data_IF_697271239417
#
_entry.id   IF_697271239417
#
_cell.length_a   1.000
_cell.length_b   1.000
_cell.length_c   1.000
_cell.angle_alpha   90.00
_cell.angle_beta   90.00
_cell.angle_gamma   90.00
#
_symmetry.space_group_name_H-M   'P 1'
#
loop_
_entity.id
_entity.type
_entity.pdbx_description
1 polymer ?
#
# COMPACT_ATOMS: atom_id res chain seq x y z
N UNK A 1 -7.03 -41.22 -9.73
CA UNK A 1 -8.39 -41.69 -9.55
C UNK A 1 -8.76 -39.99 -9.90
N UNK A 2 -8.69 -39.48 -11.44
CA UNK A 2 -9.15 -38.24 -11.55
C UNK A 2 -10.63 -38.06 -11.04
N UNK A 3 -11.33 -36.89 -10.38
CA UNK A 3 -12.49 -37.16 -10.23
C UNK A 3 -13.08 -36.41 -11.67
N UNK A 4 -14.02 -36.89 -12.26
CA UNK A 4 -14.43 -36.25 -13.54
C UNK A 4 -15.65 -35.21 -12.74
N UNK A 5 -15.53 -34.00 -12.88
CA UNK A 5 -16.23 -33.04 -12.96
C UNK A 5 -17.71 -32.67 -13.88
N UNK A 6 -19.07 -33.10 -13.59
CA UNK A 6 -19.84 -33.66 -13.86
C UNK A 6 -20.92 -31.99 -14.10
N UNK A 7 -20.97 -31.23 -14.99
CA UNK A 7 -21.02 -29.78 -15.71
C UNK A 7 -22.39 -30.34 -15.64
N UNK A 8 -23.51 -29.55 -14.90
CA UNK A 8 -25.02 -29.75 -15.01
C UNK A 8 -25.70 -29.34 -16.40
N UNK A 9 -26.55 -29.82 -16.88
CA UNK A 9 -27.55 -29.47 -18.04
C UNK A 9 -27.58 -27.87 -18.21
N UNK A 10 -28.07 -27.46 -16.89
CA UNK A 10 -28.41 -25.53 -16.77
C UNK A 10 -27.46 -25.07 -16.72
N UNK A 11 -25.91 -25.19 -16.23
CA UNK A 11 -24.27 -24.40 -16.79
C UNK A 11 -24.38 -24.77 -18.23
N UNK A 12 -24.50 -25.77 -19.06
CA UNK A 12 -24.28 -25.89 -20.52
C UNK A 12 -25.15 -25.28 -21.18
N UNK A 13 -26.26 -25.02 -20.76
CA UNK A 13 -27.36 -24.35 -21.39
C UNK A 13 -27.09 -22.48 -21.40
N UNK A 14 -26.36 -22.06 -19.85
CA UNK A 14 -26.34 -21.06 -19.92
C UNK A 14 -24.68 -20.70 -20.40
N UNK A 15 -23.91 -21.42 -20.57
CA UNK A 15 -22.88 -21.27 -21.27
C UNK A 15 -22.90 -20.87 -22.67
N UNK A 16 -23.95 -22.07 -23.32
CA UNK A 16 -23.83 -22.17 -24.58
C UNK A 16 -24.63 -20.59 -25.11
N UNK A 17 -25.62 -20.62 -24.20
CA UNK A 17 -26.71 -18.64 -24.95
C UNK A 17 -25.11 -18.23 -25.24
N UNK A 18 -24.36 -17.71 -23.70
CA UNK A 18 -23.51 -16.61 -23.80
C UNK A 18 -23.06 -16.82 -25.24
N UNK A 19 -22.02 -17.61 -25.32
CA UNK A 19 -21.21 -18.31 -26.26
C UNK A 19 -21.77 -18.02 -27.69
N UNK A 20 -23.14 -17.80 -28.02
CA UNK A 20 -23.93 -17.95 -29.55
C UNK A 20 -23.85 -16.75 -29.25
N UNK A 21 -24.32 -15.88 -28.35
CA UNK A 21 -24.46 -14.30 -28.40
C UNK A 21 -22.96 -13.18 -28.93
N UNK A 22 -22.11 -13.69 -28.43
CA UNK A 22 -20.96 -13.63 -28.75
C UNK A 22 -20.35 -13.71 -29.97
N UNK A 23 -20.62 -14.78 -30.74
CA UNK A 23 -20.67 -15.25 -32.09
C UNK A 23 -21.24 -14.55 -33.49
N UNK A 24 -22.43 -13.81 -32.70
CA UNK A 24 -23.64 -12.59 -33.74
C UNK A 24 -23.07 -11.53 -32.99
N UNK A 25 -21.82 -10.84 -32.70
CA UNK A 25 -21.95 -9.58 -32.50
C UNK A 25 -20.97 -9.05 -34.06
N UNK A 26 -21.53 -7.97 -34.82
CA UNK A 26 -20.38 -7.92 -36.27
C UNK A 26 -19.40 -7.34 -35.47
N UNK A 27 -18.63 -7.76 -36.86
CA UNK A 27 -16.70 -7.34 -36.79
C UNK A 27 -16.60 -6.22 -36.50
N UNK A 28 -17.95 -5.07 -37.07
CA UNK A 28 -17.71 -3.42 -36.66
C UNK A 28 -18.04 -3.64 -35.74
N UNK A 29 -18.69 -3.76 -34.69
CA UNK A 29 -18.98 -3.65 -33.61
C UNK A 29 -18.12 -4.27 -32.36
N UNK A 30 -17.39 -5.25 -32.88
CA UNK A 30 -15.81 -5.64 -32.26
C UNK A 30 -14.38 -4.70 -32.63
N UNK A 31 -14.82 -3.97 -34.02
CA UNK A 31 -13.10 -2.79 -34.12
C UNK A 31 -13.48 -1.73 -32.92
N UNK A 32 -14.72 -1.35 -33.56
CA UNK A 32 -15.64 -0.24 -32.73
C UNK A 32 -15.24 0.14 -30.78
N UNK A 33 -15.34 -1.63 -30.41
CA UNK A 33 -14.84 -2.05 -29.10
C UNK A 33 -13.56 -1.95 -28.76
N UNK A 34 -12.63 -2.16 -30.09
CA UNK A 34 -11.39 -2.57 -29.29
C UNK A 34 -10.62 -0.74 -30.10
N UNK A 35 -11.23 -0.07 -30.58
CA UNK A 35 -10.99 1.15 -30.91
C UNK A 35 -11.38 2.01 -29.68
N UNK A 36 -12.47 2.02 -28.86
CA UNK A 36 -13.13 2.61 -27.43
C UNK A 36 -11.99 2.03 -26.38
N UNK A 37 -11.26 1.05 -26.32
CA UNK A 37 -10.66 0.55 -25.67
C UNK A 37 -9.13 1.06 -25.38
N UNK A 38 -9.01 1.35 -26.76
CA UNK A 38 -7.38 2.05 -27.18
C UNK A 38 -7.65 3.39 -27.01
N UNK A 39 -8.84 4.28 -26.51
CA UNK A 39 -9.19 5.65 -26.33
C UNK A 39 -9.18 5.67 -25.40
N UNK A 40 -10.00 4.58 -23.74
CA UNK A 40 -10.11 4.80 -22.68
C UNK A 40 -9.11 4.38 -21.99
N UNK A 41 -8.12 3.54 -22.44
CA UNK A 41 -7.20 3.25 -21.99
C UNK A 41 -6.03 3.40 -22.09
N UNK A 42 -5.39 4.47 -21.97
CA UNK A 42 -4.16 4.73 -23.06
C UNK A 42 -2.79 3.83 -23.02
N UNK A 43 -2.16 3.90 -23.36
CA UNK A 43 -0.84 3.11 -23.43
C UNK A 43 -0.27 2.93 -21.80
N UNK A 44 0.47 2.26 -21.48
CA UNK A 44 1.39 2.58 -20.58
C UNK A 44 2.65 3.30 -21.38
N UNK A 45 2.83 4.28 -20.28
CA UNK A 45 4.01 5.65 -20.71
C UNK A 45 4.89 4.73 -19.51
N UNK A 46 6.10 3.59 -19.95
CA UNK A 46 6.95 2.90 -19.00
C UNK A 46 8.23 3.88 -19.03
N UNK A 47 8.84 4.57 -18.09
CA UNK A 47 10.11 5.44 -18.01
C UNK A 47 10.44 4.49 -17.08
N UNK A 48 12.18 4.60 -17.03
CA UNK A 48 13.11 4.30 -16.42
C UNK A 48 13.28 5.49 -14.86
N UNK A 49 13.19 4.46 -14.19
CA UNK A 49 13.27 5.40 -12.58
C UNK A 49 14.83 4.77 -11.98
N UNK A 50 15.35 5.62 -11.04
CA UNK A 50 16.56 5.15 -10.43
C UNK A 50 15.56 5.80 -8.93
N UNK A 51 15.44 5.14 -7.96
CA UNK A 51 14.84 4.86 -6.48
C UNK A 51 15.86 4.63 -5.48
N UNK A 52 15.97 5.47 -4.56
CA UNK A 52 16.48 4.56 -2.88
C UNK A 52 15.45 4.13 -1.65
N UNK A 53 15.52 3.25 -1.64
CA UNK A 53 14.44 2.60 -0.79
C UNK A 53 15.26 1.80 0.35
N UNK A 54 15.34 1.76 1.64
CA UNK A 54 15.77 1.64 2.44
C UNK A 54 17.33 1.31 2.31
N UNK A 55 17.75 2.52 1.61
CA UNK A 55 19.23 2.50 1.52
C UNK A 55 20.19 2.07 0.59
N UNK A 56 19.29 0.78 -0.11
CA UNK A 56 19.39 0.20 -1.22
C UNK A 56 18.74 1.30 -2.47
N UNK A 57 19.51 1.46 -3.60
CA UNK A 57 19.04 2.06 -4.70
C UNK A 57 18.71 0.56 -5.38
N UNK A 58 17.19 0.79 -6.76
CA UNK A 58 16.83 0.40 -7.44
C UNK A 58 16.57 0.80 -8.46
N UNK A 59 16.81 0.20 -9.88
CA UNK A 59 16.81 0.51 -11.22
C UNK A 59 16.06 -0.18 -12.08
N UNK A 60 14.51 0.19 -12.57
CA UNK A 60 13.55 -0.51 -12.73
C UNK A 60 12.48 0.46 -13.34
N UNK A 61 11.93 -0.13 -14.57
CA UNK A 61 10.46 0.35 -15.23
C UNK A 61 9.47 0.44 -14.93
N UNK A 62 8.88 1.51 -14.46
CA UNK A 62 7.60 1.72 -14.22
C UNK A 62 6.40 2.72 -14.66
N UNK A 63 5.28 2.50 -14.83
CA UNK A 63 4.38 3.78 -15.59
C UNK A 63 4.54 4.91 -14.65
N UNK A 64 4.23 5.83 -15.74
CA UNK A 64 4.15 7.19 -15.25
C UNK A 64 2.87 7.67 -13.85
N UNK A 65 2.04 6.97 -13.91
CA UNK A 65 1.03 6.63 -13.05
C UNK A 65 0.97 5.63 -11.90
N UNK A 66 2.33 4.55 -11.79
CA UNK A 66 2.21 4.08 -10.55
C UNK A 66 2.89 4.49 -9.22
N UNK A 67 2.42 4.31 -8.62
CA UNK A 67 2.27 4.88 -6.93
C UNK A 67 2.80 3.88 -6.30
N UNK A 68 3.64 5.04 -5.40
CA UNK A 68 4.61 4.33 -4.48
C UNK A 68 4.40 3.11 -3.34
N UNK A 69 2.88 2.91 -3.55
CA UNK A 69 2.62 1.98 -2.68
C UNK A 69 2.38 0.80 -3.52
N UNK A 70 2.53 0.42 -4.92
CA UNK A 70 2.11 -0.31 -6.06
C UNK A 70 3.64 -0.72 -6.53
N UNK A 71 4.93 0.40 -6.08
CA UNK A 71 5.72 0.18 -6.56
C UNK A 71 6.88 -0.82 -5.64
N UNK A 72 6.30 -0.38 -4.14
CA UNK A 72 6.48 -1.51 -3.22
C UNK A 72 6.48 -2.29 -3.36
N UNK A 73 5.04 -2.70 -3.34
CA UNK A 73 4.16 -3.87 -3.25
C UNK A 73 4.13 -4.90 -4.05
N UNK A 74 4.07 -4.32 -5.58
CA UNK A 74 3.92 -5.66 -6.67
C UNK A 74 5.32 -5.84 -7.29
N UNK A 75 5.56 -4.64 -7.60
CA UNK A 75 6.71 -4.71 -8.12
C UNK A 75 8.48 -5.28 -7.40
N UNK A 76 8.46 -4.52 -6.31
CA UNK A 76 9.44 -4.62 -5.25
C UNK A 76 9.83 -5.76 -4.45
N UNK A 77 8.28 -6.44 -3.81
CA UNK A 77 7.69 -7.81 -2.99
C UNK A 77 7.85 -6.82 -1.26
N UNK A 78 7.78 -5.46 -1.35
CA UNK A 78 8.01 -5.17 0.11
C UNK A 78 7.01 -4.65 0.78
N UNK A 79 5.97 -6.05 0.83
CA UNK A 79 4.62 -5.86 1.55
C UNK A 79 4.38 -5.30 2.80
N UNK A 80 5.06 -5.01 3.31
CA UNK A 80 5.11 -4.32 4.95
C UNK A 80 4.18 -3.14 4.99
N UNK A 81 4.50 -2.44 3.82
CA UNK A 81 3.34 -1.03 3.51
C UNK A 81 2.13 -1.59 2.81
N UNK A 82 0.50 -1.17 3.61
CA UNK A 82 -0.58 -1.87 3.49
C UNK A 82 -1.21 -0.99 2.81
N UNK A 83 -1.76 -1.96 1.34
CA UNK A 83 -2.63 -0.93 0.46
C UNK A 83 -4.36 -1.44 1.78
N UNK A 84 -4.51 -0.15 2.62
CA UNK A 84 -6.28 -0.31 3.44
C UNK A 84 -7.31 0.49 2.02
N UNK A 85 -7.22 1.85 2.22
CA UNK A 85 -8.16 2.50 1.60
C UNK A 85 -7.79 2.94 -0.25
N UNK A 86 -6.41 3.05 -0.61
CA UNK A 86 -5.63 3.35 -2.12
C UNK A 86 -6.35 5.14 -2.13
N UNK A 87 -6.56 5.64 -1.39
CA UNK A 87 -6.90 6.97 -1.63
C UNK A 87 -7.16 8.18 -0.41
N UNK A 88 -5.78 7.91 0.34
CA UNK A 88 -5.01 8.60 1.47
C UNK A 88 -6.06 8.61 2.84
N UNK A 89 -7.22 7.80 2.77
CA UNK A 89 -7.55 8.29 4.00
C UNK A 89 -7.36 7.40 5.47
N UNK A 90 -6.68 6.25 5.65
CA UNK A 90 -6.75 5.10 6.68
C UNK A 90 -5.08 5.31 6.96
N UNK A 91 -4.02 5.95 6.30
CA UNK A 91 -2.77 5.72 6.44
C UNK A 91 -2.42 4.27 6.44
N UNK A 92 -2.33 3.41 6.52
CA UNK A 92 -1.97 2.02 6.53
C UNK A 92 -1.17 1.95 5.79
N UNK A 93 -0.67 2.68 4.82
CA UNK A 93 0.33 2.97 3.65
C UNK A 93 1.53 4.21 3.86
N UNK A 94 1.62 4.99 5.14
CA UNK A 94 2.58 5.89 5.48
C UNK A 94 4.18 5.04 5.13
N UNK A 95 4.56 5.82 4.57
CA UNK A 95 6.50 5.71 4.23
C UNK A 95 6.76 7.03 5.16
N UNK A 96 8.07 6.95 5.36
CA UNK A 96 9.21 8.33 5.06
C UNK A 96 9.60 8.56 3.61
N UNK A 97 9.66 9.32 2.90
CA UNK A 97 10.29 10.13 1.83
C UNK A 97 11.25 11.48 2.55
N UNK A 98 12.95 10.91 2.32
CA UNK A 98 13.39 11.66 3.00
C UNK A 98 12.97 12.55 4.47
N UNK A 99 12.71 11.33 5.40
CA UNK A 99 12.90 11.46 6.69
C UNK A 99 10.84 11.89 6.95
N UNK A 100 10.38 12.38 5.85
CA UNK A 100 9.25 12.85 6.27
C UNK A 100 8.07 11.78 5.65
N UNK A 101 6.70 12.04 6.43
CA UNK A 101 6.03 11.52 6.31
C UNK A 101 4.85 11.22 5.28
N UNK A 102 5.12 10.21 4.45
CA UNK A 102 3.64 10.48 2.88
C UNK A 102 3.11 9.51 3.10
N UNK A 103 1.97 9.31 2.35
CA UNK A 103 0.72 8.37 1.80
C UNK A 103 1.32 7.94 0.67
N UNK A 104 1.59 6.75 0.73
CA UNK A 104 2.26 6.08 -0.84
C UNK A 104 1.39 5.85 -1.51
N UNK A 105 0.24 5.63 -1.41
CA UNK A 105 -1.43 5.49 -2.32
C UNK A 105 -1.49 6.75 -3.04
N UNK A 106 -1.10 7.64 -2.86
CA UNK A 106 -0.84 9.19 -3.08
C UNK A 106 0.47 10.08 -3.64
N UNK A 107 1.42 8.98 -3.43
CA UNK A 107 2.94 9.83 -3.61
C UNK A 107 3.16 8.87 -5.18
N UNK A 108 3.34 9.51 -6.65
CA UNK A 108 3.87 8.58 -7.68
C UNK A 108 4.99 8.36 -7.51
N UNK A 109 5.46 7.17 -7.90
CA UNK A 109 6.72 6.61 -8.41
C UNK A 109 7.40 7.67 -9.07
N UNK A 110 7.10 8.12 -10.05
CA UNK A 110 8.01 9.17 -11.12
C UNK A 110 8.32 10.42 -10.05
N UNK A 111 7.72 10.39 -8.81
CA UNK A 111 8.51 11.78 -8.41
C UNK A 111 9.36 11.91 -6.93
N UNK A 112 9.81 9.93 -7.17
CA UNK A 112 11.32 9.81 -6.17
C UNK A 112 12.49 9.72 -6.88
N UNK A 113 13.14 9.77 -7.57
CA UNK A 113 14.23 10.39 -8.23
C UNK A 113 15.42 10.90 -7.24
N UNK A 114 16.31 10.95 -6.89
CA UNK A 114 16.65 11.34 -5.79
C UNK A 114 16.16 11.30 -4.49
N UNK A 115 15.57 11.33 -4.20
CA UNK A 115 14.63 11.01 -2.91
C UNK A 115 15.22 9.58 -2.16
N UNK A 116 15.17 9.72 -0.33
CA UNK A 116 15.42 7.86 -0.20
C UNK A 116 14.02 7.80 0.57
N UNK A 117 13.31 6.89 -0.27
CA UNK A 117 12.62 6.57 0.39
C UNK A 117 12.59 4.77 2.00
N UNK A 118 11.93 5.75 3.32
CA UNK A 118 12.13 4.31 4.11
C UNK A 118 10.80 3.87 4.27
N UNK A 119 10.43 2.51 4.08
CA UNK A 119 9.38 1.52 5.10
C UNK A 119 9.57 1.20 6.24
N UNK A 120 8.52 0.31 6.86
CA UNK A 120 8.61 -0.31 7.90
C UNK A 120 9.63 -1.64 8.05
N UNK A 121 10.15 -2.17 6.71
CA UNK A 121 11.12 -2.92 7.04
C UNK A 121 12.53 -2.40 6.93
N UNK A 122 12.63 -1.41 6.63
CA UNK A 122 13.91 -0.39 6.60
C UNK A 122 14.31 0.24 8.39
N UNK A 123 13.39 0.30 9.09
CA UNK A 123 13.16 0.85 10.46
C UNK A 123 14.20 0.10 11.21
N UNK A 124 14.21 -1.36 10.93
CA UNK A 124 15.31 -2.37 11.72
C UNK A 124 16.64 -2.55 11.26
N UNK A 125 17.49 -2.52 12.18
CA UNK A 125 18.64 -3.06 11.57
C UNK A 125 19.00 -4.79 12.14
N UNK A 126 18.87 -5.30 11.12
CA UNK A 126 18.48 -6.35 11.03
C UNK A 126 17.82 -7.27 12.07
N UNK A 127 18.09 -8.32 12.69
CA UNK A 127 17.56 -8.88 14.10
C UNK A 127 17.12 -7.68 15.34
N UNK A 128 17.79 -6.43 14.94
CA UNK A 128 17.15 -5.66 16.43
C UNK A 128 16.23 -4.70 15.63
N UNK A 129 15.22 -5.06 16.58
CA UNK A 129 13.92 -3.82 16.12
C UNK A 129 14.32 -2.33 16.21
N UNK A 130 13.43 -1.50 16.02
CA UNK A 130 13.19 -0.11 16.02
C UNK A 130 12.58 0.04 17.62
N UNK A 131 13.11 1.04 18.32
CA UNK A 131 12.56 1.61 19.86
C UNK A 131 11.15 1.31 19.61
N UNK A 132 10.47 1.89 18.29
CA UNK A 132 9.12 2.29 18.67
C UNK A 132 8.04 0.67 18.44
N UNK A 133 9.14 -0.29 17.60
CA UNK A 133 8.71 -1.67 17.11
C UNK A 133 8.40 -2.10 18.10
N UNK A 134 9.48 -2.10 18.93
CA UNK A 134 9.48 -2.85 20.58
C UNK A 134 8.53 -2.29 21.32
N UNK A 135 8.20 -1.27 21.29
CA UNK A 135 7.23 -0.07 22.14
C UNK A 135 5.90 -0.76 21.95
N UNK A 136 5.64 -0.87 19.96
CA UNK A 136 4.24 -1.60 19.92
C UNK A 136 3.98 -2.64 20.78
N UNK A 137 5.12 -3.81 20.80
CA UNK A 137 5.24 -5.11 21.18
C UNK A 137 4.73 -5.04 22.65
N UNK A 138 5.61 -4.42 23.57
CA UNK A 138 5.36 -3.97 25.02
C UNK A 138 3.77 -3.13 25.27
N UNK A 139 3.69 -2.41 24.84
CA UNK A 139 2.09 -1.95 24.83
C UNK A 139 0.75 -2.04 24.28
N UNK A 140 1.30 -3.12 23.61
CA UNK A 140 -0.28 -3.68 22.84
C UNK A 140 -0.80 -2.45 21.99
N UNK A 141 0.31 -1.76 21.21
CA UNK A 141 -0.62 -1.36 20.06
C UNK A 141 -0.43 -1.46 18.76
N UNK A 142 -1.10 -2.79 18.76
CA UNK A 142 -1.68 -3.81 17.89
C UNK A 142 -2.51 -4.64 17.71
N UNK A 143 -3.49 -5.45 16.98
CA UNK A 143 -4.18 -6.70 17.45
C UNK A 143 -4.25 -7.83 15.74
N UNK A 144 -5.16 -7.06 14.60
CA UNK A 144 -4.73 -8.07 13.82
C UNK A 144 -3.50 -7.39 13.13
N UNK A 145 -3.00 -6.21 13.05
CA UNK A 145 -1.50 -6.15 12.90
C UNK A 145 -1.70 -5.67 11.54
N UNK A 146 -2.37 -5.61 10.69
CA UNK A 146 -2.96 -4.66 9.32
C UNK A 146 -2.52 -3.38 9.18
N UNK A 147 -3.16 -2.24 10.04
CA UNK A 147 -2.51 -1.37 9.71
C UNK A 147 -1.29 -0.39 10.70
N UNK A 148 -0.63 -1.47 11.25
CA UNK A 148 0.55 -1.21 12.04
C UNK A 148 2.12 -0.78 11.54
N UNK A 149 1.96 -1.42 10.47
CA UNK A 149 3.38 -1.03 9.49
C UNK A 149 3.00 0.96 9.62
N UNK A 150 2.08 1.30 9.22
CA UNK A 150 1.64 2.84 8.93
C UNK A 150 1.66 3.57 10.45
N UNK A 151 1.17 2.75 11.09
CA UNK A 151 0.57 2.75 12.63
C UNK A 151 2.51 3.57 13.13
N UNK A 152 3.72 2.72 13.29
CA UNK A 152 4.67 3.10 13.45
C UNK A 152 5.44 3.99 12.60
N UNK A 153 5.10 3.56 11.40
CA UNK A 153 5.78 4.97 10.42
C UNK A 153 5.49 6.57 11.03
N UNK A 154 4.21 6.33 10.95
CA UNK A 154 3.41 8.06 11.49
C UNK A 154 3.61 7.95 13.27
N UNK A 155 3.64 7.11 13.76
CA UNK A 155 4.50 7.05 15.31
C UNK A 155 5.92 7.48 15.59
N UNK A 156 7.16 6.69 14.66
CA UNK A 156 8.48 7.29 14.24
C UNK A 156 8.44 8.73 13.41
N UNK A 157 7.62 9.68 13.00
CA UNK A 157 7.55 10.28 12.64
C UNK A 157 7.02 11.58 13.61
N UNK A 158 6.08 11.43 14.41
CA UNK A 158 5.28 12.12 15.62
C UNK A 158 6.38 12.37 16.53
N UNK A 159 7.63 11.44 16.97
CA UNK A 159 8.44 11.58 17.61
C UNK A 159 9.55 12.43 17.40
N UNK A 160 10.13 12.17 16.05
CA UNK A 160 11.08 13.00 15.63
C UNK A 160 10.30 14.37 14.85
N UNK A 161 9.71 14.65 14.79
CA UNK A 161 9.20 16.31 14.66
C UNK A 161 8.76 16.47 15.56
N UNK A 162 8.22 16.06 16.99
CA UNK A 162 8.47 16.95 18.26
C UNK A 162 6.68 17.12 18.95
N UNK A 163 5.90 16.67 17.96
CA UNK A 163 4.51 16.05 18.58
C UNK A 163 4.07 15.08 19.82
N UNK A 164 4.99 15.53 20.71
CA UNK A 164 4.83 14.57 22.41
C UNK A 164 4.42 15.29 23.24
N UNK A 165 4.23 16.45 23.53
CA UNK A 165 4.50 17.42 24.48
C UNK A 165 2.85 17.19 25.17
N UNK A 166 1.98 16.44 24.65
CA UNK A 166 0.48 16.18 25.36
C UNK A 166 -0.15 14.45 24.55
N UNK A 167 -0.78 14.20 25.28
CA UNK A 167 -1.70 13.04 24.58
C UNK A 167 -2.54 13.61 23.45
N UNK A 168 -3.31 14.46 23.89
CA UNK A 168 -3.84 15.36 22.94
C UNK A 168 -3.56 15.56 21.52
N UNK A 169 -2.44 15.85 21.26
CA UNK A 169 -1.03 16.46 20.53
C UNK A 169 -0.63 15.23 19.58
N UNK A 170 -0.51 14.46 20.08
CA UNK A 170 0.55 12.82 19.76
C UNK A 170 -1.56 12.28 19.14
N UNK A 171 -2.73 12.34 19.81
CA UNK A 171 -3.60 12.00 19.03
C UNK A 171 -4.46 12.62 17.80
N UNK A 172 -3.71 13.61 17.84
CA UNK A 172 -4.03 14.98 16.81
C UNK A 172 -3.39 14.55 15.77
N UNK A 173 -1.83 14.36 16.19
CA UNK A 173 -0.61 14.02 14.93
C UNK A 173 -0.93 13.07 14.34
N UNK A 174 -1.63 11.40 14.86
CA UNK A 174 -1.87 10.40 14.79
C UNK A 174 -3.15 10.03 14.14
N UNK A 175 -4.24 11.47 13.84
CA UNK A 175 -5.44 11.16 13.92
C UNK A 175 -5.71 9.86 12.02
N UNK A 176 -4.70 10.97 11.38
CA UNK A 176 -4.87 9.97 9.85
C UNK A 176 -4.14 8.50 9.52
N UNK A 177 -4.02 8.38 11.04
CA UNK A 177 -3.75 6.52 10.80
C UNK A 177 -5.31 5.65 11.54
N UNK A 178 -5.51 5.37 10.77
CA UNK A 178 -6.92 4.61 11.29
C UNK A 178 -6.85 2.89 11.68
N UNK A 179 -7.04 2.46 13.04
CA UNK A 179 -6.92 1.12 13.47
C UNK A 179 -8.51 0.74 13.99
N UNK A 180 -8.86 -0.06 12.72
CA UNK A 180 -10.57 -0.75 12.94
C UNK A 180 -10.43 -1.54 14.07
N UNK A 181 -9.66 -1.96 14.91
CA UNK A 181 -9.26 -2.94 16.12
C UNK A 181 -9.87 -2.34 17.27
N UNK A 182 -9.18 -0.90 17.37
CA UNK A 182 -9.35 -0.16 18.77
C UNK A 182 -8.08 0.03 19.09
N UNK A 183 -6.96 -0.23 18.69
CA UNK A 183 -5.31 -0.02 19.71
C UNK A 183 -5.10 0.91 20.10
N UNK A 184 -5.66 2.20 19.93
CA UNK A 184 -5.66 3.52 19.81
C UNK A 184 -4.64 3.69 21.35
N UNK A 185 -4.93 3.53 22.68
CA UNK A 185 -4.80 3.57 23.60
C UNK A 185 -3.15 3.06 23.96
N UNK A 186 -2.96 1.90 23.10
CA UNK A 186 -1.67 1.30 23.42
C UNK A 186 -0.81 1.48 22.13
N UNK A 187 -1.28 2.79 21.06
CA UNK A 187 -0.40 3.20 20.17
C UNK A 187 0.07 4.26 20.96
N UNK A 188 -0.88 5.28 21.42
CA UNK A 188 -0.33 6.60 22.28
C UNK A 188 0.82 6.49 23.29
N UNK A 189 0.40 4.74 24.34
CA UNK A 189 1.40 4.83 25.02
C UNK A 189 2.65 4.01 24.94
N UNK A 190 2.78 3.63 23.09
CA UNK A 190 3.92 3.17 22.71
C UNK A 190 4.88 4.74 22.44
N UNK A 191 4.16 5.52 21.81
CA UNK A 191 4.64 6.61 21.51
C UNK A 191 5.23 7.62 22.61
N UNK A 192 4.52 7.42 23.67
CA UNK A 192 4.63 8.03 25.13
C UNK A 192 5.85 7.46 25.88
N UNK A 193 5.94 6.24 25.78
CA UNK A 193 7.36 5.28 25.90
C UNK A 193 8.61 5.84 24.81
N UNK A 194 8.76 5.58 24.11
CA UNK A 194 10.03 6.32 23.16
C UNK A 194 10.31 7.58 23.20
N UNK A 195 9.24 8.42 23.26
CA UNK A 195 9.26 10.10 23.44
C UNK A 195 10.42 10.21 24.88
N UNK A 196 9.92 9.43 26.12
CA UNK A 196 10.88 9.85 27.27
C UNK A 196 12.42 9.65 27.09
#
# INVERSE_FOLDING_TARGET
MEAKQSYSRRFFLKTSSVASAFAFIPRKAKALYDDLKQFIIPPKEVMPLTVTINKKEYKINADSRTTLLDLLREDLHLTGTKKGCDHGQCGACTVHVDGKRVLSCLTLAAMLPGKNVTTIEGLSDGDKLHPMQEAFITCDGFQCGYCTPGQIMSAVACVNEGHIHSVAEIKEFMSGNLCRCGAYNGIVESIQKVAK
#
